data_IF_930293711266
#
_entry.id   IF_930293711266
#
_cell.length_a   1.000
_cell.length_b   1.000
_cell.length_c   1.000
_cell.angle_alpha   90.00
_cell.angle_beta   90.00
_cell.angle_gamma   90.00
#
_symmetry.space_group_name_H-M   'P 1'
#
loop_
_entity.id
_entity.type
_entity.pdbx_description
1 polymer ?
#
# COMPACT_ATOMS: atom_id res chain seq x y z
N UNK A 1 5.82 7.59 11.77
CA UNK A 1 7.09 6.62 11.87
C UNK A 1 6.24 5.44 11.18
N UNK A 2 5.27 5.12 11.44
CA UNK A 2 4.80 3.71 11.26
C UNK A 2 4.47 3.92 9.49
N UNK A 3 3.72 4.36 8.67
CA UNK A 3 3.24 4.59 7.45
C UNK A 3 4.67 3.60 6.06
N UNK A 4 5.99 4.49 6.91
CA UNK A 4 7.17 3.97 6.84
C UNK A 4 7.45 2.88 6.46
N UNK A 5 6.93 1.97 7.42
CA UNK A 5 7.40 0.85 7.91
C UNK A 5 6.92 -0.17 6.74
N UNK A 6 4.92 0.04 6.69
CA UNK A 6 4.31 -0.57 6.14
C UNK A 6 4.83 -0.53 4.22
N UNK A 7 4.66 1.00 4.06
CA UNK A 7 5.35 0.95 2.52
C UNK A 7 6.66 -0.03 2.34
N UNK A 8 7.54 0.34 3.06
CA UNK A 8 8.99 -0.40 3.39
C UNK A 8 8.86 -2.02 2.74
N UNK A 9 8.11 -2.56 4.08
CA UNK A 9 7.60 -3.76 4.27
C UNK A 9 7.03 -4.77 3.00
N UNK A 10 6.01 -3.52 2.47
CA UNK A 10 5.41 -3.91 0.90
C UNK A 10 6.49 -4.16 -0.31
N UNK A 11 6.97 -3.05 -0.13
CA UNK A 11 8.22 -2.84 -1.31
C UNK A 11 9.42 -3.81 -1.13
N UNK A 12 9.95 -4.47 0.10
CA UNK A 12 10.57 -5.76 0.17
C UNK A 12 10.10 -6.46 -0.22
N UNK A 13 8.74 -7.13 -0.12
CA UNK A 13 7.90 -8.10 -0.63
C UNK A 13 8.00 -8.21 -2.15
N UNK A 14 8.01 -7.21 -2.63
CA UNK A 14 8.20 -6.80 -4.32
C UNK A 14 9.67 -7.52 -4.56
N UNK A 15 10.03 -7.38 -3.97
CA UNK A 15 11.69 -8.20 -3.97
C UNK A 15 11.49 -9.61 -3.83
N UNK A 16 11.02 -10.11 -2.65
CA UNK A 16 10.73 -11.54 -2.47
C UNK A 16 9.86 -12.14 -3.64
N UNK A 17 8.86 -11.29 -4.22
CA UNK A 17 8.55 -12.03 -5.51
C UNK A 17 8.43 -11.89 -6.68
N UNK A 18 9.73 -11.56 -6.92
CA UNK A 18 10.71 -11.83 -8.17
C UNK A 18 10.33 -9.55 -8.92
N UNK A 19 9.37 -9.05 -8.65
CA UNK A 19 8.61 -8.06 -9.26
C UNK A 19 9.25 -6.46 -8.88
N UNK A 20 10.68 -6.58 -7.88
CA UNK A 20 11.65 -4.90 -8.03
C UNK A 20 12.01 -4.25 -9.14
N UNK A 21 12.12 -5.12 -10.33
CA UNK A 21 12.76 -4.47 -11.37
C UNK A 21 11.68 -4.31 -12.32
N UNK A 22 10.16 -4.54 -12.31
CA UNK A 22 9.33 -4.15 -12.82
C UNK A 22 8.47 -2.83 -12.22
N UNK A 23 8.64 -2.75 -10.79
CA UNK A 23 8.60 -1.51 -10.39
C UNK A 23 9.05 -0.69 -10.78
N UNK A 24 10.54 -0.83 -10.74
CA UNK A 24 11.47 0.46 -10.82
C UNK A 24 11.02 1.29 -12.56
N UNK A 25 10.99 0.10 -13.34
CA UNK A 25 10.99 0.39 -15.00
C UNK A 25 9.59 0.28 -15.44
N UNK A 26 8.62 0.23 -14.85
CA UNK A 26 7.06 0.17 -15.25
C UNK A 26 6.22 1.54 -14.83
N UNK A 27 6.10 2.47 -14.90
CA UNK A 27 5.75 3.78 -14.24
C UNK A 27 4.27 3.21 -14.19
N UNK A 28 3.41 2.94 -15.08
CA UNK A 28 2.00 2.12 -14.67
C UNK A 28 1.52 1.26 -13.70
N UNK A 29 2.57 0.30 -13.55
CA UNK A 29 2.71 -0.90 -12.75
C UNK A 29 2.98 -0.09 -11.03
N UNK A 30 4.44 0.70 -11.28
CA UNK A 30 4.91 1.13 -10.00
C UNK A 30 3.61 2.02 -9.41
N UNK A 31 2.57 3.17 -10.56
CA UNK A 31 1.44 3.63 -9.42
C UNK A 31 0.17 3.11 -9.14
N UNK A 32 0.18 2.03 -9.50
CA UNK A 32 -0.92 0.85 -9.26
C UNK A 32 -0.71 -0.10 -7.99
N UNK A 33 1.00 -0.22 -8.19
CA UNK A 33 1.35 -0.47 -6.47
C UNK A 33 1.09 0.42 -5.36
N UNK A 34 1.78 1.59 -5.28
CA UNK A 34 1.49 2.84 -5.00
C UNK A 34 0.09 3.22 -4.54
N UNK A 35 -1.26 2.60 -5.10
CA UNK A 35 -2.52 2.71 -4.82
C UNK A 35 -3.06 1.71 -3.61
N UNK A 36 -2.21 0.73 -3.80
CA UNK A 36 -2.44 -0.29 -3.07
C UNK A 36 -1.77 0.37 -1.40
N UNK A 37 -0.51 0.61 -1.52
CA UNK A 37 0.16 1.34 -0.31
C UNK A 37 -0.98 2.63 0.51
N UNK A 38 -1.75 2.72 -0.29
CA UNK A 38 -2.55 4.06 -0.16
C UNK A 38 -3.70 3.75 0.86
N UNK A 39 -4.17 2.07 0.19
CA UNK A 39 -5.12 1.83 1.01
C UNK A 39 -4.62 2.01 2.97
N UNK A 40 -3.70 1.67 3.78
CA UNK A 40 -3.39 2.10 4.49
C UNK A 40 -3.56 3.28 5.19
N UNK A 41 -4.24 4.40 4.70
CA UNK A 41 -4.44 5.33 5.19
C UNK A 41 -5.61 5.91 4.97
N UNK A 42 -6.69 4.80 4.56
CA UNK A 42 -8.67 4.67 4.41
C UNK A 42 -8.81 4.57 5.71
N UNK A 43 -10.26 4.47 5.80
CA UNK A 43 -11.13 4.69 7.15
C UNK A 43 -11.04 2.68 6.89
N UNK A 44 -10.79 2.38 8.15
CA UNK A 44 -10.95 0.64 8.04
C UNK A 44 -12.06 -0.12 7.80
N UNK A 45 -12.71 0.68 7.60
CA UNK A 45 -14.47 0.36 7.62
C UNK A 45 -14.48 0.24 6.03
N UNK A 46 -13.48 1.52 5.55
CA UNK A 46 -13.60 1.29 4.03
C UNK A 46 -12.30 0.67 3.20
N UNK A 47 -11.37 0.01 3.84
CA UNK A 47 -10.28 -0.26 3.13
C UNK A 47 -10.48 -1.59 2.37
N UNK A 48 -11.31 -2.57 2.80
CA UNK A 48 -11.97 -3.21 2.02
C UNK A 48 -12.40 -3.03 0.38
N UNK A 49 -13.63 -2.06 0.52
CA UNK A 49 -13.94 -1.10 -1.16
C UNK A 49 -12.37 -0.51 -1.33
N UNK A 50 -12.03 0.31 -1.32
CA UNK A 50 -10.56 0.71 -1.70
C UNK A 50 -10.05 -0.56 -2.29
N UNK A 51 -9.27 -1.70 -1.67
CA UNK A 51 -8.94 -2.92 -1.95
C UNK A 51 -9.59 -3.24 -3.20
N UNK A 52 -10.54 -2.99 -3.39
CA UNK A 52 -11.41 -4.21 -4.20
C UNK A 52 -11.72 -3.06 -5.61
N UNK A 53 -11.83 -1.63 -5.29
CA UNK A 53 -11.69 -0.39 -6.14
C UNK A 53 -10.19 -0.50 -6.80
N UNK A 54 -9.15 -0.80 -6.54
CA UNK A 54 -7.50 -0.46 -6.57
C UNK A 54 -7.65 -2.35 -7.50
N UNK A 55 -8.20 -3.02 -7.10
CA UNK A 55 -8.24 -4.41 -8.85
C UNK A 55 -8.83 -4.42 -9.16
N UNK A 56 -9.99 -3.76 -9.50
CA UNK A 56 -10.41 -3.24 -10.69
C UNK A 56 -10.23 -2.47 -11.41
N UNK A 57 -9.08 -1.51 -10.81
CA UNK A 57 -8.43 -0.82 -11.84
C UNK A 57 -7.09 -1.25 -12.09
N UNK A 58 -6.89 -2.87 -11.68
CA UNK A 58 -5.83 -3.42 -11.98
C UNK A 58 -4.76 -3.10 -13.75
N UNK A 59 -3.80 -3.33 -13.79
CA UNK A 59 -3.43 -3.36 -14.80
C UNK A 59 -3.02 -4.29 -15.97
N UNK A 60 -3.24 -5.04 -17.40
CA UNK A 60 -3.42 -5.96 -17.83
C UNK A 60 -2.11 -6.68 -17.98
N UNK A 61 -2.04 -7.78 -16.99
CA UNK A 61 -0.70 -7.95 -16.70
C UNK A 61 -0.72 -9.42 -15.93
N UNK A 62 -0.06 -10.45 -16.21
CA UNK A 62 0.31 -11.48 -15.78
C UNK A 62 0.27 -11.39 -14.01
N UNK A 63 1.28 -10.33 -13.44
CA UNK A 63 1.95 -10.21 -12.29
C UNK A 63 1.27 -9.50 -11.60
N UNK A 64 0.26 -8.78 -11.70
CA UNK A 64 -0.99 -8.00 -10.99
C UNK A 64 -1.40 -9.18 -10.19
N UNK A 65 -1.74 -10.50 -10.57
CA UNK A 65 -2.41 -11.66 -9.61
C UNK A 65 -1.46 -11.81 -8.47
N UNK A 66 0.34 -12.10 -8.67
CA UNK A 66 0.64 -12.25 -7.43
C UNK A 66 1.06 -11.08 -6.63
N UNK A 67 0.58 -10.26 -7.08
CA UNK A 67 0.29 -9.17 -5.67
C UNK A 67 -0.49 -8.82 -4.99
N UNK A 68 -1.80 -9.17 -5.43
CA UNK A 68 -3.32 -8.99 -5.14
C UNK A 68 -3.12 -10.48 -4.21
N UNK A 69 -2.86 -11.99 -4.86
CA UNK A 69 -2.67 -12.72 -3.94
C UNK A 69 -1.54 -12.80 -2.22
N UNK A 70 -0.71 -11.82 -2.53
CA UNK A 70 0.44 -11.69 -2.25
C UNK A 70 0.04 -10.71 -0.76
N UNK A 71 -0.75 -9.57 -1.04
CA UNK A 71 -1.44 -8.73 -0.37
C UNK A 71 -2.84 -9.27 0.51
N UNK A 72 -3.52 -9.93 0.00
CA UNK A 72 -4.70 -10.01 0.62
C UNK A 72 -3.90 -11.14 1.26
N UNK A 73 -3.30 -12.15 1.42
CA UNK A 73 -2.30 -13.16 2.87
C UNK A 73 -1.76 -12.38 3.08
N UNK A 74 -1.44 -11.24 3.27
CA UNK A 74 -0.60 -10.59 3.93
C UNK A 74 -1.36 -9.72 5.31
N UNK A 75 -2.01 -8.90 4.33
CA UNK A 75 -2.60 -7.54 4.62
C UNK A 75 -4.16 -7.74 5.29
N UNK A 76 -5.12 -8.24 4.93
CA UNK A 76 -6.41 -8.24 4.04
C UNK A 76 -6.70 -9.14 5.01
N UNK A 77 -6.25 -10.49 4.46
CA UNK A 77 -6.66 -12.12 5.78
C UNK A 77 -5.71 -12.84 6.26
N UNK A 78 -4.47 -11.52 6.43
CA UNK A 78 -3.34 -11.99 7.28
C UNK A 78 -3.14 -12.01 8.71
N UNK A 79 -1.96 -12.05 9.26
CA UNK A 79 -1.48 -12.09 10.29
C UNK A 79 -1.34 -10.99 10.96
N UNK A 80 -1.60 -9.52 10.69
CA UNK A 80 -1.56 -8.65 10.96
C UNK A 80 -3.07 -7.36 10.97
N UNK A 81 -3.20 -7.29 12.20
CA UNK A 81 -4.19 -6.66 12.68
C UNK A 81 -4.32 -5.43 11.60
N UNK A 82 -5.59 -5.01 11.49
CA UNK A 82 -5.79 -3.60 10.69
C UNK A 82 -5.57 -2.22 11.01
N UNK A 83 -5.50 -2.67 12.45
CA UNK A 83 -5.30 -1.54 13.25
C UNK A 83 -3.37 -1.34 13.50
N UNK A 84 -3.23 -2.42 13.11
CA UNK A 84 -1.41 -2.49 13.05
C UNK A 84 -0.57 -1.46 12.37
N UNK A 85 -1.73 -1.64 11.03
CA UNK A 85 -0.87 -1.19 9.29
C UNK A 85 -2.07 -0.05 9.02
N UNK A 86 -3.02 0.24 9.26
CA UNK A 86 -4.05 1.47 8.98
C UNK A 86 -3.21 2.56 10.05
N UNK A 87 -3.30 3.67 9.14
CA UNK A 87 -2.68 4.86 9.88
C UNK A 87 -3.50 6.24 9.47
N UNK A 88 -4.86 5.44 8.95
CA UNK A 88 -6.13 6.55 9.28
C UNK A 88 -6.04 7.44 10.44
N UNK A 89 -6.08 7.06 11.76
CA UNK A 89 -6.10 7.87 13.14
C UNK A 89 -5.22 8.46 13.42
N UNK A 90 -4.00 7.67 12.84
CA UNK A 90 -2.66 7.73 13.33
C UNK A 90 -2.44 9.81 13.28
N UNK A 91 -2.45 9.82 14.92
CA UNK A 91 -2.66 11.47 14.90
C UNK A 91 -0.81 11.84 14.80
N UNK A 92 -0.41 11.20 14.21
CA UNK A 92 0.82 11.54 13.85
C UNK A 92 1.50 11.74 12.55
N UNK A 93 1.12 11.96 11.45
CA UNK A 93 1.38 11.95 10.07
C UNK A 93 0.22 13.30 9.36
N UNK A 94 -0.26 14.34 10.18
CA UNK A 94 -0.68 15.74 9.50
C UNK A 94 -1.02 16.81 10.79
N UNK A 95 0.08 17.17 11.40
CA UNK A 95 0.44 18.26 11.98
C UNK A 95 0.61 18.84 10.87
N UNK A 96 0.05 20.46 10.97
CA UNK A 96 0.66 21.13 9.58
C UNK A 96 1.85 21.86 9.74
N UNK A 97 2.46 21.50 10.72
CA UNK A 97 4.08 21.73 10.70
C UNK A 97 5.07 21.16 9.49
N UNK A 98 4.59 20.69 8.61
CA UNK A 98 5.80 20.57 7.63
C UNK A 98 5.16 21.44 6.83
N UNK A 99 3.77 22.37 6.97
CA UNK A 99 3.38 23.34 5.66
C UNK A 99 3.83 25.03 5.87
N UNK A 100 4.17 25.16 7.29
CA UNK A 100 4.38 26.10 8.00
C UNK A 100 6.00 26.33 8.41
N UNK A 101 7.16 25.12 8.38
CA UNK A 101 8.50 25.07 8.64
C UNK A 101 9.41 25.84 7.25
N UNK A 102 8.81 26.53 6.29
CA UNK A 102 9.30 27.05 5.40
C UNK A 102 8.66 28.92 5.22
N UNK A 103 9.40 29.31 6.92
CA UNK A 103 9.55 30.79 6.85
C UNK A 103 11.23 31.16 7.02
#
# INVERSE_FOLDING_TARGET
AAIFTFVKVFEDGLVQIGLKKKYDDNIFFRNWVKKLTAIAIMPQERMDEAFQMAIECKPEDFDVQLIIDYFKRTWIKGFFDRSLWNHYESESIRTNDHVESYN
#
